data_IF_264774057350
#
_entry.id   IF_264774057350
#
_cell.length_a   1.000
_cell.length_b   1.000
_cell.length_c   1.000
_cell.angle_alpha   90.00
_cell.angle_beta   90.00
_cell.angle_gamma   90.00
#
_symmetry.space_group_name_H-M   'P 1'
#
loop_
_entity.id
_entity.type
_entity.pdbx_description
1 polymer ?
#
# COMPACT_ATOMS: atom_id res chain seq x y z
N UNK A 1 9.38 -16.43 -10.73
CA UNK A 1 9.68 -15.44 -9.88
C UNK A 1 8.35 -14.47 -8.84
N UNK A 2 7.73 -14.49 -8.12
CA UNK A 2 7.39 -14.19 -7.28
C UNK A 2 6.71 -12.43 -7.35
N UNK A 3 5.39 -12.46 -6.73
CA UNK A 3 4.94 -10.48 -6.89
C UNK A 3 5.99 -9.94 -6.15
N UNK A 4 6.62 -10.88 -4.77
CA UNK A 4 7.70 -9.79 -3.33
C UNK A 4 9.06 -9.89 -4.29
N UNK A 5 9.38 -10.71 -5.23
CA UNK A 5 10.26 -10.44 -5.69
C UNK A 5 10.42 -9.18 -6.21
N UNK A 6 9.36 -9.27 -7.45
CA UNK A 6 9.60 -8.28 -8.74
C UNK A 6 9.54 -7.13 -7.97
N UNK A 7 8.16 -6.96 -6.91
CA UNK A 7 7.96 -6.14 -6.18
C UNK A 7 9.57 -5.29 -4.93
N UNK A 8 9.98 -5.93 -4.87
CA UNK A 8 11.64 -5.70 -4.06
C UNK A 8 12.63 -5.06 -5.01
N UNK A 9 12.35 -5.38 -6.07
CA UNK A 9 13.48 -5.06 -7.25
C UNK A 9 13.31 -3.84 -7.83
N UNK A 10 11.96 -3.41 -7.88
CA UNK A 10 11.28 -2.36 -8.50
C UNK A 10 11.29 -1.03 -7.02
N UNK A 11 10.77 -1.40 -5.68
CA UNK A 11 10.89 -0.96 -4.96
C UNK A 11 12.41 -0.08 -5.04
N UNK A 12 13.77 -1.37 -4.59
CA UNK A 12 15.09 -0.52 -4.64
C UNK A 12 15.48 0.17 -6.04
N UNK A 13 14.96 0.08 -7.24
CA UNK A 13 14.94 0.93 -8.62
C UNK A 13 14.82 2.24 -8.24
N UNK A 14 14.21 2.48 -7.30
CA UNK A 14 13.50 3.91 -6.85
C UNK A 14 12.66 4.01 -7.43
N UNK A 15 11.68 3.25 -8.10
CA UNK A 15 9.79 3.63 -8.84
C UNK A 15 9.36 3.89 -7.97
N UNK A 16 8.33 5.08 -8.26
CA UNK A 16 7.60 6.01 -7.56
C UNK A 16 6.33 5.31 -7.91
N UNK A 17 6.16 4.80 -8.55
CA UNK A 17 4.43 4.31 -8.59
C UNK A 17 4.58 2.67 -9.95
N UNK A 18 3.68 2.03 -9.00
CA UNK A 18 3.67 0.50 -9.72
C UNK A 18 2.10 0.39 -9.71
N UNK A 19 1.79 -0.10 -11.10
CA UNK A 19 0.35 -0.44 -11.20
C UNK A 19 0.84 -2.01 -11.58
N UNK A 20 0.17 -2.64 -10.54
CA UNK A 20 -0.26 -4.03 -10.43
C UNK A 20 -1.71 -4.80 -10.74
N UNK A 21 -1.58 -5.40 -11.97
CA UNK A 21 -2.45 -6.19 -12.28
C UNK A 21 -2.87 -7.56 -11.73
N UNK A 22 -3.57 -8.09 -10.89
CA UNK A 22 -3.51 -9.76 -10.68
C UNK A 22 -4.82 -10.16 -11.04
N UNK A 23 -5.21 -11.36 -10.89
CA UNK A 23 -6.23 -12.09 -10.87
C UNK A 23 -6.91 -12.73 -10.36
N UNK A 24 -5.64 -12.16 -9.16
CA UNK A 24 -6.29 -12.82 -7.15
C UNK A 24 -5.65 -12.07 -6.22
N UNK A 25 -6.64 -10.80 -6.59
CA UNK A 25 -6.19 -9.37 -6.09
C UNK A 25 -6.07 -9.86 -4.54
N UNK A 26 -6.68 -10.17 -3.68
CA UNK A 26 -6.60 -10.69 -2.32
C UNK A 26 -5.35 -11.43 -2.10
N UNK A 27 -5.24 -12.68 -2.45
CA UNK A 27 -3.39 -13.46 -2.52
C UNK A 27 -2.19 -12.11 -2.53
N UNK A 28 -2.21 -11.24 -3.79
CA UNK A 28 -1.71 -10.32 -3.96
C UNK A 28 -1.20 -9.38 -2.98
N UNK A 29 -2.41 -8.62 -2.37
CA UNK A 29 -2.25 -7.73 -1.67
C UNK A 29 -2.06 -8.46 -0.27
N UNK A 30 -2.02 -9.84 0.18
CA UNK A 30 -1.34 -10.64 1.51
C UNK A 30 -0.18 -10.75 1.28
N UNK A 31 0.19 -11.00 -0.24
CA UNK A 31 2.00 -11.12 -0.86
C UNK A 31 2.40 -9.49 -0.18
N UNK A 32 2.23 -8.43 -0.85
CA UNK A 32 2.65 -7.35 -0.52
C UNK A 32 2.77 -6.95 1.16
N UNK A 33 1.74 -7.17 1.71
CA UNK A 33 1.80 -6.70 3.41
C UNK A 33 2.75 -7.98 3.90
N UNK A 34 2.70 -9.09 3.53
CA UNK A 34 4.02 -9.98 4.42
C UNK A 34 5.42 -9.15 3.80
N UNK A 35 5.58 -8.98 2.41
CA UNK A 35 7.04 -8.72 1.80
C UNK A 35 7.02 -6.97 2.84
N UNK A 36 6.05 -6.26 3.04
CA UNK A 36 6.62 -4.93 3.72
C UNK A 36 6.93 -5.14 5.45
N UNK A 37 6.17 -6.51 5.85
CA UNK A 37 6.61 -6.96 7.00
C UNK A 37 7.81 -7.39 7.34
N UNK A 38 8.39 -7.95 6.69
CA UNK A 38 9.95 -8.59 6.63
C UNK A 38 10.55 -7.47 5.72
N UNK A 39 10.67 -6.89 5.14
CA UNK A 39 11.34 -5.46 4.92
C UNK A 39 11.34 -4.79 6.17
N UNK A 40 10.26 -4.59 6.75
CA UNK A 40 9.99 -3.56 7.60
C UNK A 40 9.77 -2.51 7.45
N UNK A 41 8.94 -2.19 6.01
CA UNK A 41 8.31 -1.21 5.80
C UNK A 41 7.34 -1.25 6.18
N UNK A 42 6.77 1.08 6.50
CA UNK A 42 5.57 1.12 6.69
C UNK A 42 4.82 0.88 5.41
N UNK A 43 3.18 0.33 5.82
CA UNK A 43 2.25 0.25 4.61
C UNK A 43 1.24 0.70 4.47
N UNK A 44 0.66 1.75 3.86
CA UNK A 44 -0.63 2.34 4.39
C UNK A 44 -1.58 2.17 3.47
N UNK A 45 -2.81 1.65 2.91
CA UNK A 45 -3.91 1.37 2.23
C UNK A 45 -4.95 2.41 2.12
N UNK A 46 -5.05 2.91 0.94
CA UNK A 46 -6.73 3.43 0.05
C UNK A 46 -6.66 2.37 -0.45
N UNK A 47 -8.20 2.93 -0.30
CA UNK A 47 -9.99 1.96 -0.74
C UNK A 47 -10.60 3.37 -1.14
N UNK A 48 -11.19 3.09 -1.95
CA UNK A 48 -12.67 3.96 -2.27
C UNK A 48 -13.41 3.74 -1.80
N UNK A 49 -14.13 2.61 -0.80
CA UNK A 49 -14.98 2.17 0.02
C UNK A 49 -14.91 2.67 1.31
N UNK A 50 -13.51 2.46 1.64
CA UNK A 50 -12.51 2.03 3.08
C UNK A 50 -12.38 3.76 3.65
N UNK A 51 -11.80 4.31 2.74
CA UNK A 51 -10.36 5.25 2.58
C UNK A 51 -9.43 4.82 2.86
N UNK A 52 -8.25 5.57 3.91
CA UNK A 52 -6.94 5.68 3.89
C UNK A 52 -6.74 4.90 5.36
N UNK A 53 -6.19 3.81 5.27
CA UNK A 53 -6.14 2.77 6.52
C UNK A 53 -4.38 2.69 7.13
N UNK A 54 -3.99 3.21 7.98
CA UNK A 54 -2.82 3.26 8.72
C UNK A 54 -2.41 2.36 9.56
N UNK A 55 -1.88 0.92 9.42
CA UNK A 55 -2.03 0.16 11.18
C UNK A 55 -0.88 0.88 11.45
N UNK A 56 -1.98 0.70 13.09
CA UNK A 56 -1.35 1.52 14.54
C UNK A 56 -1.92 3.06 14.94
N UNK A 57 -2.73 3.65 13.57
CA UNK A 57 -3.44 4.81 13.87
C UNK A 57 -5.11 4.20 14.10
N UNK A 58 -5.62 4.74 15.25
CA UNK A 58 -7.23 4.77 15.85
C UNK A 58 -8.10 5.43 15.58
N UNK A 59 -7.56 6.12 15.18
CA UNK A 59 -8.41 7.42 15.11
C UNK A 59 -8.45 7.67 13.36
N UNK A 60 -9.97 7.47 12.41
CA UNK A 60 -10.04 8.10 10.93
C UNK A 60 -9.24 9.14 10.98
N UNK A 61 -8.30 9.07 9.74
CA UNK A 61 -7.71 10.38 9.51
C UNK A 61 -9.16 11.38 8.69
N UNK A 62 -9.31 12.20 9.61
CA UNK A 62 -10.45 13.24 9.17
C UNK A 62 -10.85 12.98 7.56
N UNK A 63 -12.46 12.98 7.51
CA UNK A 63 -13.26 13.41 6.48
C UNK A 63 -12.77 13.69 4.85
N UNK A 64 -11.50 13.41 4.48
CA UNK A 64 -10.62 13.77 3.31
C UNK A 64 -9.96 12.09 3.24
N UNK A 65 -10.67 11.23 3.78
CA UNK A 65 -10.18 9.91 3.83
C UNK A 65 -10.44 9.38 2.66
N UNK A 66 -11.40 9.85 2.10
CA UNK A 66 -11.93 9.03 0.71
C UNK A 66 -11.24 10.62 -0.76
N UNK A 67 -10.77 11.09 -0.68
CA UNK A 67 -9.96 12.05 -1.73
C UNK A 67 -8.89 11.02 -1.76
N UNK A 68 -8.46 10.34 -2.63
CA UNK A 68 -7.20 9.96 -2.76
C UNK A 68 -5.86 11.02 -2.77
N UNK A 69 -6.33 12.27 -3.06
CA UNK A 69 -5.19 12.94 -3.16
C UNK A 69 -5.06 13.67 -1.69
N UNK A 70 -5.72 13.68 -0.52
CA UNK A 70 -5.97 14.15 0.63
C UNK A 70 -5.26 12.69 1.45
N UNK A 71 -5.45 11.79 1.09
CA UNK A 71 -4.58 10.78 1.45
C UNK A 71 -3.15 10.73 1.01
N UNK A 72 -2.78 10.57 0.10
CA UNK A 72 -1.61 11.03 -0.20
C UNK A 72 -0.92 12.05 0.37
N UNK A 73 -1.61 13.55 1.13
CA UNK A 73 -0.83 14.43 1.31
C UNK A 73 -0.71 14.09 3.01
N UNK A 74 -1.46 13.14 3.62
CA UNK A 74 -1.34 12.50 4.66
C UNK A 74 -0.25 11.91 4.98
N UNK A 75 0.71 10.95 4.18
CA UNK A 75 1.68 10.24 4.34
C UNK A 75 3.02 10.57 3.73
N UNK A 76 3.21 11.40 3.22
CA UNK A 76 4.20 12.09 2.99
C UNK A 76 4.21 13.42 3.84
#
# INVERSE_FOLDING_TARGET
MTLSQRLSEYIRACFTGLWIESHEHADALLEIARLCREEQWQLATWDIDAGLNIPGQTEPADSGGADPLAAIRAVN
#
